data_IF_320357573194
#
_entry.id   IF_320357573194
#
_cell.length_a   1.000
_cell.length_b   1.000
_cell.length_c   1.000
_cell.angle_alpha   90.00
_cell.angle_beta   90.00
_cell.angle_gamma   90.00
#
_symmetry.space_group_name_H-M   'P 1'
#
loop_
_entity.id
_entity.type
_entity.pdbx_description
1 polymer ?
#
# COMPACT_ATOMS: atom_id res chain seq x y z
N UNK A 1 7.00 -10.72 -6.52
CA UNK A 1 7.16 -9.99 -5.25
C UNK A 1 8.45 -9.41 -5.19
N UNK A 2 8.28 -7.89 -4.02
CA UNK A 2 9.62 -7.46 -3.49
C UNK A 2 8.96 -7.65 -2.33
N UNK A 3 10.01 -7.81 -1.89
CA UNK A 3 10.06 -7.98 -0.10
C UNK A 3 11.43 -7.04 0.29
N UNK A 4 11.26 -7.37 1.46
CA UNK A 4 12.60 -5.72 2.50
C UNK A 4 12.37 -6.89 4.24
N UNK A 5 14.20 -7.29 4.77
CA UNK A 5 13.98 -7.85 5.47
C UNK A 5 13.57 -6.66 6.84
N UNK A 6 12.46 -7.71 7.72
CA UNK A 6 12.46 -7.10 9.09
C UNK A 6 13.76 -6.88 10.37
N UNK A 7 13.42 -5.58 10.87
CA UNK A 7 15.11 -5.35 11.48
C UNK A 7 14.85 -5.89 13.20
N UNK A 8 14.03 -7.23 13.13
CA UNK A 8 13.96 -7.51 14.53
C UNK A 8 14.76 -8.77 14.62
N UNK A 9 15.63 -9.20 13.58
CA UNK A 9 16.65 -9.91 14.06
C UNK A 9 16.31 -11.12 13.47
N UNK A 10 14.91 -11.40 13.33
CA UNK A 10 14.29 -12.71 12.58
C UNK A 10 14.70 -12.68 10.96
N UNK A 11 14.85 -14.15 10.48
CA UNK A 11 14.69 -14.08 8.87
C UNK A 11 13.49 -13.89 8.37
N UNK A 12 12.45 -12.77 9.17
CA UNK A 12 11.42 -13.02 8.21
C UNK A 12 11.41 -11.15 7.20
N UNK A 13 10.93 -11.48 6.36
CA UNK A 13 10.49 -10.10 5.38
C UNK A 13 9.26 -10.07 5.18
N UNK A 14 9.14 -8.39 5.22
CA UNK A 14 7.71 -7.59 4.99
C UNK A 14 7.72 -7.70 3.84
N UNK A 15 6.60 -8.41 2.93
CA UNK A 15 6.27 -7.94 1.50
C UNK A 15 5.76 -6.42 1.25
N UNK A 16 6.79 -5.63 -0.22
CA UNK A 16 6.32 -4.36 -0.28
C UNK A 16 5.11 -4.55 -1.45
N UNK A 17 5.37 -5.62 -2.57
CA UNK A 17 4.52 -5.60 -3.65
C UNK A 17 4.37 -6.63 -3.89
N UNK A 18 3.33 -7.30 -4.41
CA UNK A 18 3.27 -8.44 -4.88
C UNK A 18 2.22 -9.89 -4.03
N UNK A 19 1.76 -9.31 -3.05
CA UNK A 19 1.12 -9.73 -1.92
C UNK A 19 0.19 -10.97 -2.27
N UNK A 20 -1.02 -10.66 -3.59
CA UNK A 20 -1.77 -11.74 -4.15
C UNK A 20 -0.85 -13.07 -4.52
N UNK A 21 0.07 -12.49 -5.45
CA UNK A 21 1.46 -14.10 -5.85
C UNK A 21 1.30 -14.56 -4.61
N UNK A 22 2.11 -13.80 -3.62
CA UNK A 22 2.88 -14.68 -2.22
C UNK A 22 1.87 -15.40 -1.83
N UNK A 23 0.59 -14.86 -1.79
CA UNK A 23 -0.83 -15.55 -1.10
C UNK A 23 -1.32 -16.57 -1.91
N UNK A 24 -1.29 -16.59 -3.42
CA UNK A 24 -1.47 -17.83 -4.37
C UNK A 24 -0.54 -18.67 -4.55
N UNK A 25 0.78 -18.41 -4.60
CA UNK A 25 1.85 -19.54 -4.34
C UNK A 25 1.83 -20.29 -2.84
N UNK A 26 1.24 -19.53 -2.07
CA UNK A 26 1.37 -20.49 -0.57
C UNK A 26 0.23 -21.37 -0.75
N UNK A 27 -1.11 -20.52 -0.90
CA UNK A 27 -2.17 -21.46 -1.06
C UNK A 27 -2.13 -22.99 -2.15
N UNK A 28 -1.06 -22.42 -3.18
CA UNK A 28 -0.68 -24.05 -4.60
C UNK A 28 0.46 -24.45 -3.28
N UNK A 29 1.04 -24.71 -1.77
CA UNK A 29 2.12 -25.00 -0.99
C UNK A 29 3.35 -25.03 -1.72
N UNK A 30 3.86 -24.24 -2.68
CA UNK A 30 4.66 -23.81 -2.86
C UNK A 30 6.27 -23.49 -2.16
N UNK A 31 6.78 -24.25 -2.19
CA UNK A 31 7.92 -24.17 -1.05
C UNK A 31 8.70 -23.18 -0.61
N UNK A 32 9.38 -22.24 -1.94
CA UNK A 32 9.83 -21.37 -2.57
C UNK A 32 8.94 -20.52 -3.12
N UNK A 33 9.59 -19.29 -3.37
CA UNK A 33 9.28 -18.22 -4.15
C UNK A 33 10.22 -17.35 -4.63
N UNK A 34 10.09 -16.82 -5.82
CA UNK A 34 11.46 -16.08 -6.28
C UNK A 34 10.92 -14.57 -5.84
N UNK A 35 11.60 -13.87 -5.30
CA UNK A 35 11.46 -12.28 -5.06
C UNK A 35 12.63 -11.26 -5.33
N UNK A 36 12.38 -10.24 -5.35
CA UNK A 36 13.40 -9.02 -5.09
C UNK A 36 13.39 -8.69 -3.86
N UNK A 37 14.71 -9.00 -3.07
CA UNK A 37 14.97 -8.16 -2.00
C UNK A 37 15.78 -6.70 -2.15
N UNK A 38 15.33 -6.16 -1.15
CA UNK A 38 15.71 -4.62 -1.03
C UNK A 38 15.76 -4.46 0.24
N UNK A 39 17.13 -3.82 0.41
CA UNK A 39 17.48 -3.30 1.74
C UNK A 39 16.78 -2.15 2.53
N UNK A 40 17.03 -1.98 3.79
CA UNK A 40 16.17 -1.14 4.35
C UNK A 40 16.62 0.40 4.63
N UNK A 41 18.52 0.37 4.13
CA UNK A 41 18.92 1.11 3.46
C UNK A 41 18.61 2.03 2.06
N UNK A 42 18.38 1.34 1.35
CA UNK A 42 18.16 1.51 0.20
C UNK A 42 18.24 3.04 -0.66
N UNK A 43 18.14 3.82 -1.05
CA UNK A 43 17.68 5.29 -1.46
C UNK A 43 16.82 5.24 -2.11
N UNK A 44 16.65 4.12 -3.25
CA UNK A 44 15.68 4.20 -4.07
C UNK A 44 14.57 2.92 -3.77
N UNK A 45 14.33 3.38 -2.39
CA UNK A 45 12.64 2.65 -2.08
C UNK A 45 12.29 3.84 -1.42
N UNK A 46 10.84 4.04 -1.58
CA UNK A 46 10.40 5.27 -0.97
C UNK A 46 8.58 4.54 -0.61
N UNK A 47 8.48 5.10 0.37
CA UNK A 47 7.01 4.77 0.74
C UNK A 47 6.35 6.36 0.41
N UNK A 48 5.56 6.06 -0.02
CA UNK A 48 4.17 7.04 -0.21
C UNK A 48 2.74 7.03 0.13
N UNK A 49 2.19 7.62 0.54
CA UNK A 49 0.82 7.23 1.24
C UNK A 49 -0.41 7.33 -0.24
N UNK A 50 -1.18 6.76 -0.51
CA UNK A 50 -1.90 6.37 -1.18
C UNK A 50 -3.40 7.14 -0.35
N UNK A 51 -4.00 7.85 -1.41
CA UNK A 51 -5.42 8.41 -1.04
C UNK A 51 -6.38 8.26 -1.24
N UNK A 52 -7.93 7.74 -0.95
CA UNK A 52 -8.95 6.85 -2.09
C UNK A 52 -9.35 7.96 -2.24
N UNK A 53 -9.99 8.35 -3.34
CA UNK A 53 -11.02 8.88 -4.46
C UNK A 53 -12.61 8.11 -3.94
N UNK A 54 -13.39 8.29 -3.35
CA UNK A 54 -14.63 7.43 -2.89
C UNK A 54 -16.01 8.23 -4.40
N UNK A 55 -16.79 7.28 -4.51
CA UNK A 55 -17.84 7.26 -5.33
C UNK A 55 -18.62 6.41 -5.82
N UNK A 56 -19.84 6.09 -6.02
CA UNK A 56 -20.86 5.69 -6.06
C UNK A 56 -21.83 5.59 -5.01
N UNK A 57 -21.66 6.53 -3.99
CA UNK A 57 -22.63 6.38 -2.60
C UNK A 57 -22.71 7.71 -2.44
N UNK A 58 -24.04 8.30 -1.55
CA UNK A 58 -23.75 9.88 -1.72
C UNK A 58 -23.22 10.31 -0.26
N UNK A 59 -22.67 11.32 -0.20
CA UNK A 59 -21.79 12.19 0.78
C UNK A 59 -22.56 11.60 2.24
N UNK A 60 -23.95 12.04 2.26
CA UNK A 60 -24.62 12.14 3.58
C UNK A 60 -24.51 10.80 3.69
N UNK A 61 -25.09 9.56 3.13
CA UNK A 61 -24.33 7.80 3.57
C UNK A 61 -23.49 7.92 4.50
N UNK A 62 -21.87 8.49 3.33
CA UNK A 62 -21.01 7.73 4.02
C UNK A 62 -20.50 8.73 5.64
N UNK A 63 -20.94 10.24 5.25
CA UNK A 63 -21.03 10.88 7.04
C UNK A 63 -21.25 10.57 7.88
N UNK A 64 -22.67 9.97 7.54
CA UNK A 64 -23.49 9.04 8.71
C UNK A 64 -22.74 7.93 9.10
N UNK A 65 -22.22 7.02 8.60
CA UNK A 65 -21.50 5.93 8.33
C UNK A 65 -20.24 5.97 9.40
N UNK A 66 -19.61 7.06 9.02
CA UNK A 66 -18.45 7.82 9.93
C UNK A 66 -18.63 7.95 11.15
N UNK A 67 -19.59 8.59 11.34
CA UNK A 67 -20.40 9.14 12.75
C UNK A 67 -20.58 7.60 13.53
N UNK A 68 -20.75 6.86 12.80
CA UNK A 68 -21.14 5.80 14.25
C UNK A 68 -19.99 4.72 14.65
N UNK A 69 -19.08 5.16 14.00
CA UNK A 69 -17.38 5.02 14.00
C UNK A 69 -17.48 4.86 15.69
N UNK A 70 -17.23 3.61 16.53
CA UNK A 70 -17.10 4.29 17.81
C UNK A 70 -15.52 4.85 18.31
N UNK A 71 -15.58 6.05 18.80
CA UNK A 71 -14.35 6.63 19.39
C UNK A 71 -13.65 7.60 18.27
N UNK A 72 -14.59 7.63 17.14
CA UNK A 72 -13.92 8.30 15.91
C UNK A 72 -14.52 9.98 16.42
N UNK A 73 -14.21 10.86 16.49
CA UNK A 73 -14.61 12.12 16.14
C UNK A 73 -14.64 13.05 14.57
N UNK A 74 -15.36 13.70 14.47
CA UNK A 74 -15.99 14.56 13.26
C UNK A 74 -15.90 16.00 13.48
N UNK A 75 -14.35 16.63 12.88
CA UNK A 75 -14.72 18.01 13.23
C UNK A 75 -14.46 18.65 12.09
N UNK A 76 -15.50 19.14 11.37
CA UNK A 76 -15.79 20.33 10.24
C UNK A 76 -14.88 21.29 11.13
N UNK A 77 -13.77 21.39 9.76
CA UNK A 77 -12.61 22.41 9.30
C UNK A 77 -12.50 23.47 8.72
N UNK A 78 -12.69 24.67 9.15
CA UNK A 78 -12.42 25.60 7.87
C UNK A 78 -11.22 25.99 7.84
N UNK A 79 -10.95 26.45 6.33
CA UNK A 79 -9.82 26.21 6.12
C UNK A 79 -8.35 27.74 6.52
N UNK A 80 -8.96 28.03 7.45
CA UNK A 80 -8.22 29.19 7.70
C UNK A 80 -7.63 29.02 9.42
N UNK A 81 -7.83 27.89 9.98
CA UNK A 81 -7.76 27.31 11.03
C UNK A 81 -6.61 26.59 11.22
N UNK A 82 -5.26 27.27 11.96
CA UNK A 82 -3.87 26.15 12.16
C UNK A 82 -4.89 25.06 13.44
N UNK A 83 -4.76 24.05 13.14
CA UNK A 83 -4.63 22.55 14.23
C UNK A 83 -3.74 22.64 14.64
N UNK A 84 -3.97 22.63 16.55
CA UNK A 84 -2.59 22.08 17.10
C UNK A 84 -2.18 21.01 16.60
N UNK A 85 -0.79 20.72 16.60
CA UNK A 85 -0.55 19.18 15.91
C UNK A 85 -0.83 18.13 16.89
N UNK A 86 -1.53 17.42 16.22
CA UNK A 86 -2.22 16.00 17.31
C UNK A 86 -0.51 15.11 17.40
N UNK A 87 -0.84 14.47 18.17
CA UNK A 87 0.30 13.31 18.10
C UNK A 87 0.60 12.23 16.98
N UNK A 88 -0.78 12.42 15.96
CA UNK A 88 -0.62 11.39 15.30
C UNK A 88 -1.51 11.98 14.15
N UNK A 89 -1.12 12.20 13.06
CA UNK A 89 -1.57 13.00 11.66
C UNK A 89 -3.31 12.27 11.55
N UNK A 90 -4.51 13.31 11.65
CA UNK A 90 -5.94 12.69 11.61
C UNK A 90 -5.70 12.17 10.12
N UNK A 91 -6.66 11.51 9.99
CA UNK A 91 -7.39 11.78 8.05
C UNK A 91 -8.03 12.35 7.98
N UNK A 92 -7.56 12.87 6.36
CA UNK A 92 -9.04 14.61 6.40
C UNK A 92 -10.01 13.55 5.16
N UNK A 93 -10.72 14.24 5.41
CA UNK A 93 -11.74 14.33 4.21
C UNK A 93 -12.26 15.36 3.45
N UNK A 94 -12.06 15.56 2.27
CA UNK A 94 -12.59 16.15 1.34
C UNK A 94 -13.91 15.83 0.63
N UNK A 95 -14.89 16.72 0.74
CA UNK A 95 -16.22 16.98 -0.10
C UNK A 95 -16.03 17.62 -1.12
N UNK A 96 -17.02 17.43 -2.23
CA UNK A 96 -17.19 17.87 -3.51
C UNK A 96 -17.77 19.40 -3.30
N UNK A 97 -18.43 19.93 -2.37
CA UNK A 97 -19.02 21.35 -1.71
C UNK A 97 -17.99 21.85 -0.99
N UNK A 98 -16.96 21.42 -1.11
CA UNK A 98 -15.37 22.13 -0.54
C UNK A 98 -15.85 22.14 1.35
N UNK A 99 -16.32 21.31 1.36
CA UNK A 99 -16.36 20.75 2.77
C UNK A 99 -15.02 20.20 3.16
N UNK A 100 -14.90 20.41 4.65
CA UNK A 100 -13.24 19.53 4.73
C UNK A 100 -13.74 19.08 6.20
N UNK A 101 -13.26 17.89 6.61
CA UNK A 101 -13.44 17.26 8.03
C UNK A 101 -11.91 16.52 8.38
N UNK A 102 -11.45 16.56 9.40
CA UNK A 102 -10.80 16.15 10.53
C UNK A 102 -11.22 14.77 10.83
N UNK A 103 -11.18 13.43 10.85
CA UNK A 103 -11.14 12.26 11.79
C UNK A 103 -10.48 12.27 12.66
N UNK A 104 -10.83 12.98 13.79
CA UNK A 104 -10.29 12.64 15.04
C UNK A 104 -10.43 11.23 16.03
N UNK A 105 -9.52 10.96 16.40
CA UNK A 105 -9.54 9.70 17.65
C UNK A 105 -8.09 10.38 18.74
N UNK A 106 -8.44 9.49 19.96
CA UNK A 106 -7.90 9.26 20.97
C UNK A 106 -7.24 8.40 21.67
N UNK A 107 -6.37 7.87 20.27
CA UNK A 107 -5.34 6.68 20.77
C UNK A 107 -4.10 6.91 21.57
N UNK A 108 -4.37 5.62 22.33
CA UNK A 108 -2.70 6.39 23.83
C UNK A 108 -1.34 5.73 22.61
N UNK A 109 -1.85 4.89 21.33
CA UNK A 109 -0.95 4.03 21.13
C UNK A 109 -0.57 3.82 19.59
N UNK A 110 0.37 3.81 18.88
CA UNK A 110 0.49 3.23 17.24
C UNK A 110 -0.79 2.10 16.77
N UNK A 111 -0.45 1.53 17.61
CA UNK A 111 -1.00 0.07 17.05
C UNK A 111 -3.29 0.78 17.11
N UNK A 112 -3.52 1.04 18.00
CA UNK A 112 -4.91 2.03 18.23
C UNK A 112 -5.50 2.83 17.01
N UNK A 113 -3.85 3.96 16.85
CA UNK A 113 -4.39 4.45 15.52
C UNK A 113 -4.29 3.55 14.12
N UNK A 114 -3.74 2.35 14.62
CA UNK A 114 -3.60 1.48 12.72
C UNK A 114 -5.11 0.91 13.06
N UNK A 115 -5.72 0.66 14.24
CA UNK A 115 -7.20 -0.05 14.14
C UNK A 115 -8.14 0.92 13.83
N UNK A 116 -7.75 2.36 14.37
CA UNK A 116 -9.03 3.22 13.52
C UNK A 116 -8.46 3.65 12.24
N UNK A 117 -7.42 3.45 11.46
CA UNK A 117 -7.80 3.69 9.84
C UNK A 117 -8.46 2.30 9.60
N UNK A 118 -8.25 0.96 9.92
CA UNK A 118 -9.02 -0.18 9.44
C UNK A 118 -10.56 0.31 9.89
N UNK A 119 -11.26 0.98 10.61
CA UNK A 119 -12.41 1.18 10.70
C UNK A 119 -13.03 2.03 9.82
N UNK A 120 -12.25 2.74 9.90
CA UNK A 120 -12.63 4.55 8.33
C UNK A 120 -12.64 3.36 6.91
N UNK A 121 -11.65 2.78 6.79
CA UNK A 121 -11.49 1.99 5.47
C UNK A 121 -12.66 1.30 5.68
N UNK A 122 -13.23 0.35 6.25
CA UNK A 122 -14.31 -0.19 6.26
C UNK A 122 -15.46 0.10 6.34
N UNK A 123 -15.82 1.37 6.62
CA UNK A 123 -17.06 1.99 6.30
C UNK A 123 -17.59 2.03 5.06
N UNK A 124 -16.72 2.53 4.08
CA UNK A 124 -16.79 2.34 2.21
C UNK A 124 -16.03 1.43 1.35
N UNK A 125 -14.95 0.43 2.11
CA UNK A 125 -14.44 -0.28 1.22
C UNK A 125 -15.47 -1.50 0.74
N UNK A 126 -16.71 -1.82 1.15
CA UNK A 126 -17.77 -2.76 0.33
C UNK A 126 -18.86 -2.24 -0.04
N UNK A 127 -19.16 -0.65 0.13
CA UNK A 127 -20.45 -0.02 -0.49
C UNK A 127 -20.34 0.88 -1.18
N UNK A 128 -19.03 1.50 -1.71
CA UNK A 128 -18.40 2.76 -2.25
C UNK A 128 -17.65 1.63 -3.23
N UNK A 129 -17.51 2.75 -4.61
CA UNK A 129 -16.23 2.44 -5.46
C UNK A 129 -15.04 3.19 -5.16
N UNK A 130 -13.95 3.01 -5.05
CA UNK A 130 -12.47 3.16 -4.72
C UNK A 130 -11.67 3.36 -5.90
N UNK A 131 -10.95 4.00 -6.12
CA UNK A 131 -9.85 4.71 -6.27
C UNK A 131 -8.54 4.91 -6.00
N UNK A 132 -7.07 5.12 -6.00
CA UNK A 132 -5.96 5.25 -5.41
C UNK A 132 -5.23 6.23 -5.91
N UNK A 133 -5.03 7.04 -4.94
CA UNK A 133 -4.30 8.44 -5.96
C UNK A 133 -3.37 9.37 -4.58
N UNK A 134 -2.01 9.91 -5.15
CA UNK A 134 -1.35 10.37 -4.59
C UNK A 134 -1.60 11.53 -4.20
N UNK A 135 -2.59 12.30 -5.06
CA UNK A 135 -3.32 14.16 -4.98
C UNK A 135 -4.01 14.33 -3.76
N UNK A 136 -4.27 15.19 -3.17
CA UNK A 136 -5.20 16.13 -1.95
C UNK A 136 -5.37 16.82 -2.84
N UNK A 137 -5.92 17.40 -3.95
CA UNK A 137 -6.86 18.39 -4.18
C UNK A 137 -8.23 17.33 -5.08
N UNK A 138 -9.24 17.60 -4.32
CA UNK A 138 -10.69 17.16 -4.63
C UNK A 138 -10.93 17.63 -5.98
N UNK A 139 -10.93 18.91 -6.38
CA UNK A 139 -11.15 19.22 -7.86
C UNK A 139 -10.83 19.35 -9.02
N UNK A 140 -9.15 17.76 -8.56
CA UNK A 140 -8.47 17.88 -10.08
C UNK A 140 -9.51 16.10 -10.16
N UNK A 141 -10.54 15.49 -9.34
CA UNK A 141 -11.69 14.75 -9.23
C UNK A 141 -13.20 14.69 -10.29
N UNK A 142 -13.65 16.12 -10.11
CA UNK A 142 -14.87 16.55 -10.65
C UNK A 142 -14.62 16.01 -11.70
N UNK A 143 -14.11 16.45 -13.15
CA UNK A 143 -14.41 16.05 -14.12
C UNK A 143 -14.00 14.23 -14.73
N UNK A 144 -13.87 13.71 -13.94
CA UNK A 144 -13.60 12.19 -13.39
C UNK A 144 -14.33 11.67 -13.33
N UNK A 145 -14.53 12.14 -12.06
CA UNK A 145 -16.09 11.19 -11.57
C UNK A 145 -17.66 12.00 -10.91
N UNK A 146 -18.16 12.08 -11.81
CA UNK A 146 -18.99 12.47 -12.20
C UNK A 146 -20.35 12.66 -10.82
N UNK A 147 -20.25 11.20 -10.09
CA UNK A 147 -20.65 10.96 -8.58
C UNK A 147 -19.80 10.76 -7.79
N UNK A 148 -18.76 11.71 -7.37
CA UNK A 148 -17.76 11.69 -6.80
C UNK A 148 -18.14 11.90 -5.16
N UNK A 149 -17.83 11.18 -4.27
CA UNK A 149 -18.64 11.43 -3.12
C UNK A 149 -17.37 11.89 -2.26
N UNK A 150 -16.04 11.85 -2.07
CA UNK A 150 -15.31 12.11 -1.48
C UNK A 150 -13.92 12.08 -1.26
N UNK A 151 -12.91 12.32 -1.21
CA UNK A 151 -11.30 12.21 -1.24
C UNK A 151 -10.68 11.85 0.18
N UNK A 152 -10.54 11.19 0.35
CA UNK A 152 -9.96 10.63 1.92
C UNK A 152 -8.49 10.83 2.37
N UNK A 153 -7.78 11.50 2.73
CA UNK A 153 -6.46 11.50 2.51
C UNK A 153 -5.82 11.11 3.52
N UNK A 154 -5.17 9.84 3.33
CA UNK A 154 -4.11 9.16 5.10
C UNK A 154 -3.11 9.82 5.25
N UNK A 155 -2.60 9.50 6.94
CA UNK A 155 -1.49 10.06 6.84
C UNK A 155 -0.19 9.19 6.51
N UNK A 156 0.95 9.79 6.41
CA UNK A 156 2.27 9.33 5.73
C UNK A 156 3.12 8.32 7.11
N UNK A 157 3.20 7.22 6.20
CA UNK A 157 4.70 6.46 7.48
C UNK A 157 5.48 6.80 6.95
N UNK A 158 6.22 6.52 7.96
CA UNK A 158 7.98 6.13 7.72
C UNK A 158 8.41 4.69 7.26
N UNK A 159 9.34 4.19 6.24
CA UNK A 159 9.54 2.49 6.38
C UNK A 159 9.61 2.02 7.33
N UNK A 160 10.72 2.69 8.12
CA UNK A 160 10.73 1.99 9.91
C UNK A 160 9.53 1.38 10.29
N UNK A 161 8.87 2.70 10.61
CA UNK A 161 7.38 2.49 11.61
C UNK A 161 7.16 1.54 10.61
N UNK A 162 6.72 1.24 9.43
CA UNK A 162 5.51 0.47 8.53
C UNK A 162 6.61 -1.52 9.66
N UNK A 163 7.76 -0.95 8.81
CA UNK A 163 8.18 -2.07 9.74
C UNK A 163 8.54 -2.83 11.09
N UNK A 164 8.40 -1.78 11.98
CA UNK A 164 8.03 -2.59 13.23
C UNK A 164 6.60 -2.78 13.45
N UNK A 165 5.67 -2.15 12.90
CA UNK A 165 4.88 -2.48 12.50
C UNK A 165 4.27 -4.16 12.01
N UNK A 166 4.63 -4.15 11.10
CA UNK A 166 4.69 -5.72 10.57
C UNK A 166 6.14 -6.64 11.57
N UNK A 167 6.70 -5.84 11.90
CA UNK A 167 7.48 -6.85 13.35
C UNK A 167 6.62 -7.39 14.08
N UNK A 168 5.35 -6.64 14.48
CA UNK A 168 4.76 -7.05 15.71
C UNK A 168 2.86 -7.76 14.81
N UNK A 169 3.73 -8.13 13.45
CA UNK A 169 2.41 -8.69 12.91
C UNK A 169 1.07 -8.13 12.77
N UNK A 170 1.07 -6.17 13.12
CA UNK A 170 0.03 -4.93 12.76
C UNK A 170 0.34 -4.49 11.04
N UNK A 171 -0.84 -4.91 10.82
CA UNK A 171 -1.03 -4.26 9.42
C UNK A 171 -1.92 -3.39 9.09
N UNK A 172 -1.23 -2.45 8.35
CA UNK A 172 -2.07 -1.37 7.46
C UNK A 172 -3.09 -1.97 6.74
N UNK A 173 -4.26 -0.85 6.66
CA UNK A 173 -5.39 -0.96 5.80
C UNK A 173 -4.93 -0.99 4.41
N UNK A 174 -5.53 -1.90 3.78
CA UNK A 174 -4.92 -2.55 2.40
C UNK A 174 -5.23 -0.79 1.48
N UNK A 175 -4.32 -0.49 0.52
CA UNK A 175 -4.24 0.26 -0.20
C UNK A 175 -3.88 1.68 0.44
N UNK A 176 -3.77 1.86 1.62
CA UNK A 176 -3.52 3.07 2.13
C UNK A 176 -1.70 3.99 2.39
N UNK A 177 -0.72 3.04 1.69
CA UNK A 177 0.61 3.02 0.75
C UNK A 177 1.28 2.44 -0.44
N UNK A 178 1.93 2.58 -0.55
CA UNK A 178 2.56 2.40 -1.72
C UNK A 178 3.94 2.41 -1.63
N UNK A 179 4.60 0.95 -1.77
CA UNK A 179 6.16 1.68 -1.99
C UNK A 179 6.37 1.59 -3.32
N UNK A 180 7.70 2.34 -3.50
CA UNK A 180 8.17 2.43 -4.85
C UNK A 180 9.58 2.02 -4.82
N UNK A 181 10.15 1.23 -5.59
CA UNK A 181 11.12 0.44 -5.86
C UNK A 181 12.32 0.44 -7.07
N UNK A 182 13.40 1.22 -7.20
CA UNK A 182 14.28 1.63 -8.60
C UNK A 182 15.49 0.91 -7.74
N UNK A 183 16.23 0.32 -9.54
CA UNK A 183 15.27 -0.87 -10.24
C UNK A 183 14.38 -1.68 -9.87
N UNK A 184 12.90 -1.60 -10.67
CA UNK A 184 12.12 -3.34 -10.54
C UNK A 184 12.17 -4.02 -11.18
N UNK A 185 12.33 -4.99 -11.07
CA UNK A 185 11.85 -6.32 -11.82
C UNK A 185 10.46 -6.78 -12.02
N UNK A 186 10.47 -6.78 -13.52
CA UNK A 186 9.23 -6.84 -13.90
C UNK A 186 9.18 -8.12 -14.86
N UNK A 187 7.95 -8.84 -14.92
CA UNK A 187 7.84 -10.28 -16.12
C UNK A 187 9.41 -10.66 -15.79
N UNK A 188 9.93 -11.34 -15.18
CA UNK A 188 10.31 -12.55 -14.83
C UNK A 188 10.07 -13.87 -15.59
N UNK A 189 9.08 -14.22 -15.48
CA UNK A 189 8.62 -15.34 -15.83
C UNK A 189 8.94 -16.41 -15.49
N UNK A 190 9.86 -16.77 -14.39
CA UNK A 190 10.14 -17.96 -14.07
C UNK A 190 9.66 -18.79 -13.87
N UNK A 191 10.07 -20.46 -14.25
CA UNK A 191 8.82 -21.69 -14.13
C UNK A 191 8.83 -22.18 -12.88
N UNK A 192 7.59 -21.97 -12.88
CA UNK A 192 6.64 -22.48 -11.74
C UNK A 192 6.86 -23.95 -11.57
N UNK A 193 7.07 -24.88 -12.24
CA UNK A 193 7.53 -26.73 -11.89
C UNK A 193 9.06 -26.40 -11.26
N UNK A 194 10.03 -25.60 -11.65
CA UNK A 194 11.16 -25.36 -10.35
C UNK A 194 10.89 -24.35 -9.39
N UNK A 195 10.23 -23.89 -9.34
CA UNK A 195 9.49 -23.42 -7.76
C UNK A 195 8.79 -24.52 -7.01
N UNK A 196 7.96 -25.37 -7.43
CA UNK A 196 7.40 -26.32 -6.96
C UNK A 196 8.10 -27.33 -6.39
N UNK A 197 9.12 -27.72 -7.03
CA UNK A 197 10.16 -28.87 -7.19
C UNK A 197 10.46 -29.38 -5.72
N UNK A 198 10.78 -30.35 -5.25
CA UNK A 198 11.20 -30.46 -3.76
C UNK A 198 12.87 -30.27 -3.87
N UNK A 199 13.62 -29.44 -5.04
CA UNK A 199 14.74 -29.80 -4.74
C UNK A 199 15.36 -28.56 -3.87
N UNK A 200 16.62 -28.74 -3.02
CA UNK A 200 17.08 -27.96 -2.23
C UNK A 200 16.78 -26.03 -2.69
N UNK A 201 17.33 -25.66 -1.40
CA UNK A 201 17.11 -24.18 -2.04
C UNK A 201 18.69 -23.43 -2.70
N UNK A 202 19.58 -23.91 -2.31
CA UNK A 202 21.01 -24.30 -2.90
C UNK A 202 20.71 -24.38 -4.73
N UNK A 203 20.27 -25.32 -4.73
CA UNK A 203 19.88 -25.88 -6.00
C UNK A 203 18.79 -24.69 -7.11
N UNK A 204 18.17 -24.29 -6.54
CA UNK A 204 17.29 -23.34 -6.95
C UNK A 204 18.38 -21.95 -6.86
N UNK A 205 18.89 -21.57 -6.19
CA UNK A 205 19.41 -20.29 -6.13
C UNK A 205 20.66 -20.02 -7.16
N UNK A 206 21.18 -21.26 -7.72
CA UNK A 206 21.71 -21.89 -8.54
C UNK A 206 21.26 -21.55 -9.90
N UNK A 207 20.47 -22.27 -10.15
CA UNK A 207 19.66 -22.47 -11.41
C UNK A 207 19.03 -20.94 -11.70
N UNK A 208 18.44 -19.85 -10.63
CA UNK A 208 17.91 -18.70 -10.86
C UNK A 208 18.79 -17.77 -11.78
N UNK A 209 20.37 -18.03 -10.52
CA UNK A 209 21.58 -17.47 -10.95
C UNK A 209 21.84 -17.43 -12.65
N UNK A 210 22.04 -18.85 -13.29
CA UNK A 210 21.88 -19.64 -14.49
C UNK A 210 20.65 -18.62 -15.55
N UNK A 211 19.88 -18.97 -15.21
CA UNK A 211 18.91 -18.72 -15.70
C UNK A 211 18.36 -16.97 -16.14
N UNK A 212 18.78 -16.31 -14.74
CA UNK A 212 19.05 -14.88 -15.25
C UNK A 212 20.62 -14.95 -16.20
N UNK A 213 21.69 -15.09 -15.88
CA UNK A 213 22.96 -14.94 -17.15
C UNK A 213 22.22 -15.12 -18.15
N UNK A 214 21.69 -16.20 -18.25
CA UNK A 214 21.33 -16.30 -20.20
C UNK A 214 20.27 -15.87 -20.72
N UNK A 215 19.10 -15.19 -20.20
CA UNK A 215 18.36 -13.94 -20.93
C UNK A 215 19.51 -12.58 -21.00
N UNK A 216 20.13 -12.09 -19.77
CA UNK A 216 20.94 -11.45 -20.48
C UNK A 216 22.09 -11.50 -21.45
N UNK A 217 22.67 -12.66 -21.46
CA UNK A 217 23.31 -12.93 -22.83
C UNK A 217 22.63 -13.18 -24.07
N UNK A 218 21.48 -14.07 -23.94
CA UNK A 218 20.21 -13.71 -24.88
C UNK A 218 19.72 -11.95 -25.31
N UNK A 219 20.05 -11.21 -24.69
CA UNK A 219 19.72 -9.47 -24.46
C UNK A 219 17.81 -10.02 -24.53
N UNK A 220 17.58 -10.58 -23.43
CA UNK A 220 16.05 -10.77 -23.31
C UNK A 220 15.69 -10.31 -22.11
N UNK A 221 16.36 -8.73 -21.68
CA UNK A 221 16.28 -8.13 -20.10
C UNK A 221 16.90 -6.50 -20.75
N UNK A 222 16.20 -5.66 -20.43
CA UNK A 222 16.12 -4.22 -20.68
C UNK A 222 16.00 -3.76 -19.40
N UNK A 223 16.66 -2.45 -19.19
CA UNK A 223 16.61 -1.40 -18.17
C UNK A 223 15.96 -0.08 -18.97
N UNK A 224 14.82 0.11 -18.32
CA UNK A 224 13.85 1.05 -18.78
C UNK A 224 14.37 2.58 -17.71
N UNK A 225 14.88 3.62 -18.35
CA UNK A 225 15.25 4.63 -16.65
C UNK A 225 14.06 5.39 -17.06
N UNK A 226 13.20 5.96 -18.49
CA UNK A 226 12.37 6.88 -18.09
C UNK A 226 10.80 6.08 -17.43
N UNK A 227 9.92 6.94 -17.34
CA UNK A 227 8.72 6.19 -16.72
C UNK A 227 8.06 5.57 -18.11
N UNK A 228 7.42 4.31 -17.70
CA UNK A 228 7.12 3.36 -19.28
C UNK A 228 5.65 3.13 -18.58
N UNK A 229 4.78 3.36 -19.68
CA UNK A 229 3.02 2.62 -19.57
C UNK A 229 3.49 1.23 -19.88
N UNK A 230 2.72 0.24 -19.07
CA UNK A 230 2.66 -1.74 -19.24
C UNK A 230 1.38 -0.88 -19.85
N UNK A 231 1.03 -1.66 -21.19
CA UNK A 231 -0.58 -2.63 -21.60
C UNK A 231 -0.24 -3.57 -20.89
N UNK A 232 -0.69 -4.36 -20.02
CA UNK A 232 -1.03 -6.08 -20.22
C UNK A 232 -1.66 -6.71 -20.91
N UNK A 233 -1.40 -7.80 -21.55
CA UNK A 233 -1.91 -8.38 -22.79
C UNK A 233 -2.98 -9.21 -21.85
#
# INVERSE_FOLDING_TARGET
PIVMPLVDGSDRFMVLDGANRVTSLQEMEFPHIVAQVVEVSNPNVNLQTWNHVIWGISTKALMSALRKVKGLGLVKVDTHKSLDAPKYVPVQIRLPDGKFYLLTESPSELAGHINTLHKIVNVYKTRASLDRTSQTLIDSFKPIYPDLTALVIFPSFKIKTVLKLAAQKIVLPTGITRFTVSPRALHLNYPLHELSSGKPIEYKEAYLKTWIEERVKKKGVRLYSEATFLFDE
#
